data_IF_559608753119
#
_entry.id   IF_559608753119
#
_cell.length_a   1.000
_cell.length_b   1.000
_cell.length_c   1.000
_cell.angle_alpha   90.00
_cell.angle_beta   90.00
_cell.angle_gamma   90.00
#
_symmetry.space_group_name_H-M   'P 1'
#
loop_
_entity.id
_entity.type
_entity.pdbx_description
1 polymer ?
#
# COMPACT_ATOMS: atom_id res chain seq x y z
N UNK A 1 -10.10 6.24 -17.58
CA UNK A 1 -9.95 7.44 -16.20
C UNK A 1 -8.62 7.28 -15.76
N UNK A 2 -8.19 5.94 -15.65
CA UNK A 2 -6.52 5.80 -14.96
C UNK A 2 -5.51 6.50 -15.74
N UNK A 3 -5.69 6.31 -16.82
CA UNK A 3 -4.22 7.31 -17.51
C UNK A 3 -4.33 8.85 -17.36
N UNK A 4 -5.39 9.68 -17.32
CA UNK A 4 -5.67 10.62 -16.51
C UNK A 4 -5.46 11.42 -15.45
N UNK A 5 -6.04 10.12 -14.98
CA UNK A 5 -5.04 10.42 -12.77
C UNK A 5 -3.70 9.76 -12.58
N UNK A 6 -3.25 8.90 -13.40
CA UNK A 6 -1.47 9.07 -13.09
C UNK A 6 -0.85 10.16 -14.46
N UNK A 7 -1.70 10.27 -15.12
CA UNK A 7 -0.75 11.46 -15.48
C UNK A 7 -0.96 13.37 -14.65
N UNK A 8 -1.93 13.13 -13.98
CA UNK A 8 -1.99 14.02 -12.92
C UNK A 8 -1.15 13.95 -11.83
N UNK A 9 -1.54 12.58 -11.34
CA UNK A 9 -0.16 12.88 -10.22
C UNK A 9 0.90 12.51 -10.46
N UNK A 10 1.43 12.39 -11.74
CA UNK A 10 3.16 12.68 -12.30
C UNK A 10 3.22 14.03 -12.23
N UNK A 11 2.43 14.76 -13.11
CA UNK A 11 2.41 16.48 -13.58
C UNK A 11 2.91 16.98 -11.71
N UNK A 12 2.20 16.59 -10.67
CA UNK A 12 2.03 17.02 -9.28
C UNK A 12 3.53 16.65 -9.02
N UNK A 13 4.06 15.45 -8.92
CA UNK A 13 5.17 14.94 -8.43
C UNK A 13 6.34 14.98 -9.43
N UNK A 14 6.60 15.65 -10.16
CA UNK A 14 7.56 16.11 -11.06
C UNK A 14 8.33 16.86 -10.72
N UNK A 15 7.86 17.67 -9.64
CA UNK A 15 8.68 18.94 -9.15
C UNK A 15 9.58 18.01 -8.20
N UNK A 16 9.00 17.41 -7.05
CA UNK A 16 9.48 16.17 -5.88
C UNK A 16 10.77 15.60 -6.65
N UNK A 17 10.45 14.52 -7.53
CA UNK A 17 10.68 13.79 -8.55
C UNK A 17 12.15 14.20 -8.86
N UNK A 18 12.21 15.51 -9.71
CA UNK A 18 13.22 16.42 -9.75
C UNK A 18 14.53 16.61 -8.89
N UNK A 19 13.75 16.89 -7.82
CA UNK A 19 14.75 17.16 -6.57
C UNK A 19 15.13 16.14 -6.07
N UNK A 20 14.50 14.87 -6.40
CA UNK A 20 15.05 13.42 -5.66
C UNK A 20 16.22 13.24 -6.49
N UNK A 21 16.04 13.05 -8.29
CA UNK A 21 16.62 12.95 -9.35
C UNK A 21 18.31 14.00 -8.60
N UNK A 22 18.00 15.50 -8.98
CA UNK A 22 18.75 16.02 -8.42
C UNK A 22 20.05 15.72 -7.21
N UNK A 23 19.45 15.20 -6.42
CA UNK A 23 20.14 14.44 -5.23
C UNK A 23 20.88 13.55 -5.36
N UNK A 24 20.75 13.03 -6.11
CA UNK A 24 21.12 11.56 -7.05
C UNK A 24 20.63 9.97 -6.54
N UNK A 25 19.23 10.51 -6.20
CA UNK A 25 18.20 8.99 -5.72
C UNK A 25 18.07 8.57 -7.10
N UNK A 26 17.76 7.25 -6.46
CA UNK A 26 17.84 6.24 -7.58
C UNK A 26 16.39 5.87 -7.28
N UNK A 27 15.47 5.17 -8.29
CA UNK A 27 13.84 4.29 -7.97
C UNK A 27 14.44 3.71 -6.84
N UNK A 28 15.22 2.42 -6.86
CA UNK A 28 15.69 1.49 -5.77
C UNK A 28 16.05 2.05 -4.62
N UNK A 29 16.84 2.98 -4.70
CA UNK A 29 17.33 3.89 -2.90
C UNK A 29 15.65 4.74 -2.68
N UNK A 30 15.00 5.24 -3.84
CA UNK A 30 13.47 5.96 -2.18
C UNK A 30 12.57 4.58 -2.04
N UNK A 31 12.34 3.33 -3.00
CA UNK A 31 12.04 1.86 -2.66
C UNK A 31 12.27 1.57 -1.12
N UNK A 32 13.67 1.68 -0.95
CA UNK A 32 14.09 1.64 -0.09
C UNK A 32 13.91 2.45 1.44
N UNK A 33 13.86 3.75 0.67
CA UNK A 33 13.82 4.66 1.86
C UNK A 33 11.81 4.29 2.31
N UNK A 34 10.71 3.77 1.40
CA UNK A 34 10.04 3.72 2.05
C UNK A 34 9.47 2.66 2.65
N UNK A 35 10.79 1.42 2.30
CA UNK A 35 10.41 0.76 3.59
C UNK A 35 10.74 0.67 4.63
N UNK A 36 11.85 1.69 4.60
CA UNK A 36 12.16 1.61 6.66
C UNK A 36 11.39 2.65 6.90
N UNK A 37 11.05 3.00 6.72
CA UNK A 37 9.29 4.59 6.96
C UNK A 37 8.11 3.64 7.02
N UNK A 38 7.97 2.50 6.34
CA UNK A 38 7.21 1.49 6.92
C UNK A 38 7.01 0.29 8.31
N UNK A 39 8.35 0.23 8.22
CA UNK A 39 8.76 -0.31 9.49
C UNK A 39 8.93 0.54 10.41
N UNK A 40 9.12 1.52 10.12
CA UNK A 40 9.25 2.82 11.66
C UNK A 40 7.64 2.82 12.15
N UNK A 41 7.04 3.13 10.76
CA UNK A 41 5.24 3.20 11.04
C UNK A 41 4.75 2.12 11.70
N UNK A 42 5.18 0.95 11.57
CA UNK A 42 4.73 -0.64 12.49
C UNK A 42 5.28 -0.46 13.50
N UNK A 43 6.24 -0.31 13.65
CA UNK A 43 6.84 -0.17 15.51
C UNK A 43 6.44 0.69 16.53
N UNK A 44 6.00 2.19 15.54
CA UNK A 44 5.21 3.26 16.03
C UNK A 44 3.65 2.80 16.53
N UNK A 45 2.93 2.30 15.72
CA UNK A 45 1.76 1.61 15.99
C UNK A 45 1.67 0.85 17.08
N UNK A 46 2.76 -0.08 17.37
CA UNK A 46 3.27 -0.74 18.51
C UNK A 46 2.97 -0.01 20.09
N UNK A 47 3.75 1.19 20.06
CA UNK A 47 3.19 2.10 20.95
C UNK A 47 1.46 2.68 21.49
N UNK A 48 0.40 1.79 20.50
CA UNK A 48 -1.19 1.58 21.39
C UNK A 48 -1.03 2.87 21.39
N UNK A 49 -2.32 3.17 22.16
CA UNK A 49 -3.29 4.06 22.08
C UNK A 49 -2.89 5.50 22.08
N UNK A 50 -1.91 5.98 22.15
CA UNK A 50 -1.10 7.43 22.50
C UNK A 50 -1.38 8.19 20.99
N UNK A 51 -2.08 9.32 21.46
CA UNK A 51 -2.84 9.97 20.74
C UNK A 51 -1.63 10.66 19.05
N UNK A 52 -0.42 10.89 20.06
CA UNK A 52 0.82 11.51 19.54
C UNK A 52 1.33 10.17 18.72
N UNK A 53 1.95 9.11 19.39
CA UNK A 53 1.98 7.66 18.96
C UNK A 53 1.17 7.26 17.49
N UNK A 54 -0.05 7.61 17.41
CA UNK A 54 -1.09 7.54 16.17
C UNK A 54 -0.97 8.52 15.40
N UNK A 55 -0.60 9.58 15.54
CA UNK A 55 -0.56 10.86 14.64
C UNK A 55 1.02 10.64 13.87
N UNK A 56 1.84 9.95 14.73
CA UNK A 56 3.26 9.97 14.21
C UNK A 56 3.51 8.65 13.12
N UNK A 57 2.83 7.89 14.03
CA UNK A 57 2.60 6.58 12.92
C UNK A 57 1.70 7.05 11.49
N UNK A 58 0.94 7.45 11.76
CA UNK A 58 0.39 7.72 10.55
C UNK A 58 1.02 8.79 9.32
N UNK A 59 1.35 9.54 9.99
CA UNK A 59 2.45 10.73 9.11
C UNK A 59 3.72 9.92 8.28
N UNK A 60 4.10 9.31 9.14
CA UNK A 60 4.83 7.89 8.62
C UNK A 60 4.93 6.87 7.55
N UNK A 61 3.48 6.40 8.18
CA UNK A 61 3.11 5.58 7.07
C UNK A 61 2.75 6.37 5.53
N UNK A 62 2.05 7.83 5.36
CA UNK A 62 2.26 8.61 4.79
C UNK A 62 3.29 8.76 3.70
N UNK A 63 4.02 8.92 4.41
CA UNK A 63 5.64 9.49 3.71
C UNK A 63 5.85 8.34 2.89
N UNK A 64 5.76 6.76 3.68
CA UNK A 64 5.95 5.74 3.23
C UNK A 64 5.61 5.36 1.74
N UNK A 65 4.04 5.91 2.00
CA UNK A 65 3.35 5.64 0.52
C UNK A 65 3.72 7.02 -0.81
N UNK A 66 3.87 7.99 0.19
CA UNK A 66 4.89 9.00 -0.88
C UNK A 66 5.41 8.36 -1.81
N UNK A 67 6.53 7.88 -1.26
CA UNK A 67 8.15 7.38 -1.28
C UNK A 67 7.27 6.43 -2.72
N UNK A 68 6.68 5.41 -2.63
CA UNK A 68 6.34 4.46 -3.35
C UNK A 68 5.81 5.06 -4.50
N UNK A 69 4.88 6.07 -4.33
CA UNK A 69 4.25 6.80 -5.47
C UNK A 69 5.47 8.02 -6.41
N UNK A 70 6.46 8.25 -6.02
CA UNK A 70 7.52 8.78 -6.25
C UNK A 70 8.51 8.10 -6.89
N UNK A 71 8.88 6.90 -6.25
CA UNK A 71 9.80 5.94 -7.26
C UNK A 71 9.58 5.52 -8.84
N UNK A 72 8.06 5.65 -9.03
CA UNK A 72 7.31 5.01 -9.86
C UNK A 72 7.46 6.15 -10.88
N UNK A 73 7.45 7.02 -10.84
CA UNK A 73 7.28 8.70 -11.33
C UNK A 73 8.98 9.18 -11.49
N UNK A 74 9.93 8.86 -10.53
CA UNK A 74 11.08 8.96 -10.78
C UNK A 74 11.68 8.05 -11.62
N UNK A 75 11.24 6.69 -11.86
CA UNK A 75 11.76 5.63 -12.82
C UNK A 75 11.14 5.85 -14.12
N UNK A 76 9.68 6.58 -14.09
CA UNK A 76 9.39 6.72 -15.69
C UNK A 76 9.77 8.40 -16.41
N UNK A 77 9.98 9.53 -15.61
CA UNK A 77 10.62 10.21 -16.14
C UNK A 77 11.79 10.22 -16.56
N UNK A 78 12.88 9.45 -15.49
CA UNK A 78 13.96 9.47 -16.04
C UNK A 78 14.57 8.41 -16.63
N UNK A 79 13.58 7.46 -17.13
CA UNK A 79 13.39 6.06 -18.28
C UNK A 79 14.23 5.30 -17.63
N UNK A 80 14.10 5.17 -16.10
CA UNK A 80 15.44 4.27 -15.35
C UNK A 80 14.33 3.31 -14.78
N UNK A 81 13.18 2.64 -15.77
CA UNK A 81 12.31 2.09 -15.82
C UNK A 81 12.48 0.39 -15.76
N UNK A 82 13.00 -0.57 -14.73
CA UNK A 82 13.22 -2.13 -15.12
C UNK A 82 12.51 -2.96 -14.59
N UNK A 83 12.88 -4.44 -15.32
CA UNK A 83 12.21 -5.49 -14.66
C UNK A 83 12.52 -6.00 -13.44
N UNK A 84 13.66 -5.80 -12.94
CA UNK A 84 14.13 -6.20 -11.62
C UNK A 84 13.43 -4.39 -10.52
N UNK A 85 13.41 -3.58 -11.21
CA UNK A 85 13.26 -2.71 -10.16
C UNK A 85 11.22 -2.69 -9.62
N UNK A 86 10.91 -3.27 -10.89
CA UNK A 86 9.21 -3.49 -10.57
C UNK A 86 8.91 -4.89 -9.90
N UNK A 87 9.92 -5.61 -10.08
CA UNK A 87 10.40 -6.79 -9.13
C UNK A 87 10.13 -6.53 -7.63
N UNK A 88 11.24 -5.63 -7.78
CA UNK A 88 11.87 -5.18 -5.83
C UNK A 88 10.48 -4.94 -5.61
N UNK A 89 9.99 -3.10 -6.03
CA UNK A 89 9.02 -2.68 -5.42
C UNK A 89 8.19 -3.50 -5.42
N UNK A 90 7.31 -4.13 -5.93
CA UNK A 90 6.16 -5.28 -5.54
C UNK A 90 7.05 -6.10 -4.36
N UNK A 91 7.87 -6.43 -4.35
CA UNK A 91 8.63 -7.67 -3.24
C UNK A 91 8.39 -6.38 -1.69
N UNK A 92 8.56 -5.23 -1.75
CA UNK A 92 9.01 -4.01 -0.36
C UNK A 92 7.29 -3.34 -0.75
N UNK A 93 6.75 -3.62 -1.03
CA UNK A 93 5.19 -3.10 -0.86
C UNK A 93 4.91 -4.05 -0.15
N UNK A 94 4.63 -5.75 0.13
CA UNK A 94 3.89 -6.94 0.47
C UNK A 94 4.57 -6.88 2.10
N UNK A 95 5.73 -6.63 1.98
CA UNK A 95 6.45 -6.25 3.70
C UNK A 95 6.31 -5.24 3.84
N UNK A 96 6.11 -3.93 3.68
CA UNK A 96 5.44 -2.53 3.43
C UNK A 96 4.18 -3.00 4.59
N UNK A 97 3.12 -3.38 3.95
CA UNK A 97 1.66 -3.20 4.31
C UNK A 97 1.82 -4.54 5.25
N UNK A 98 2.43 -5.85 5.10
CA UNK A 98 2.46 -6.71 6.31
C UNK A 98 3.02 -6.36 7.53
N UNK A 99 4.37 -5.49 7.76
CA UNK A 99 4.82 -4.98 8.80
C UNK A 99 3.90 -4.20 9.35
N UNK A 100 2.83 -3.14 8.76
CA UNK A 100 2.09 -2.34 9.58
C UNK A 100 1.09 -2.40 10.14
N UNK A 101 0.25 -3.76 9.30
CA UNK A 101 -0.44 -4.54 9.75
C UNK A 101 -0.33 -5.05 10.94
N UNK A 102 0.93 -5.87 10.54
CA UNK A 102 1.13 -6.38 12.10
C UNK A 102 1.17 -5.54 13.43
N UNK A 103 2.11 -4.34 12.97
CA UNK A 103 2.51 -3.47 14.24
C UNK A 103 0.98 -2.88 14.85
N UNK A 104 -0.09 -3.08 13.51
CA UNK A 104 -1.71 -2.50 14.17
C UNK A 104 -1.84 -3.58 15.65
N UNK A 105 -1.83 -4.95 14.66
CA UNK A 105 -1.97 -6.11 15.98
C UNK A 105 -1.66 -6.29 17.24
N UNK A 106 -0.10 -6.21 17.18
CA UNK A 106 0.77 -6.01 18.29
C UNK A 106 0.55 -5.01 18.81
N UNK A 107 0.00 -3.41 18.68
CA UNK A 107 -0.41 -2.35 19.30
C UNK A 107 -1.59 -2.82 20.02
N UNK A 108 -2.13 -3.36 19.82
CA UNK A 108 -4.07 -4.03 20.15
C UNK A 108 -4.43 -2.65 19.71
N UNK A 109 -4.42 -1.97 18.46
CA UNK A 109 -5.16 -1.30 17.78
C UNK A 109 -6.35 -1.73 17.25
N UNK A 110 -6.62 -3.04 17.15
CA UNK A 110 -7.58 -3.60 16.44
C UNK A 110 -8.21 -5.03 17.15
N UNK A 111 -8.92 -5.98 17.15
CA UNK A 111 -9.19 -7.07 17.13
C UNK A 111 -8.12 -7.74 15.81
N UNK A 112 -7.26 -8.83 16.71
CA UNK A 112 -6.46 -9.63 15.94
C UNK A 112 -7.00 -10.98 14.75
N UNK A 113 -8.13 -11.04 14.78
CA UNK A 113 -8.80 -11.77 14.00
C UNK A 113 -9.20 -11.05 12.54
N UNK A 114 -10.01 -10.00 12.53
CA UNK A 114 -10.17 -8.41 11.72
C UNK A 114 -8.81 -8.28 11.10
N UNK A 115 -7.57 -7.98 12.04
CA UNK A 115 -6.97 -7.61 11.37
C UNK A 115 -5.91 -8.68 10.97
N UNK A 116 -5.49 -10.18 10.79
CA UNK A 116 -5.17 -11.04 10.42
C UNK A 116 -5.95 -11.48 8.92
N UNK A 117 -7.11 -11.49 8.68
CA UNK A 117 -7.81 -11.31 8.09
C UNK A 117 -7.78 -10.11 6.86
N UNK A 118 -7.22 -9.00 7.05
CA UNK A 118 -6.85 -7.41 6.68
C UNK A 118 -5.90 -7.22 6.11
N UNK A 119 -4.90 -8.21 6.99
CA UNK A 119 -3.30 -8.63 6.36
C UNK A 119 -3.27 -9.57 5.20
N UNK A 120 -3.99 -10.57 5.49
CA UNK A 120 -3.98 -12.20 4.48
C UNK A 120 -4.55 -12.08 3.32
N UNK A 121 -5.88 -10.65 3.37
CA UNK A 121 -7.00 -10.27 2.60
C UNK A 121 -5.82 -9.20 1.15
N UNK A 122 -4.91 -8.17 2.06
CA UNK A 122 -3.84 -7.28 1.64
C UNK A 122 -3.08 -7.86 0.68
N UNK A 123 -2.38 -9.02 1.11
CA UNK A 123 -1.19 -10.14 0.71
C UNK A 123 -1.67 -10.83 -1.10
N UNK A 124 -3.18 -11.34 -0.69
CA UNK A 124 -3.75 -11.53 -1.48
C UNK A 124 -4.22 -10.99 -2.55
N UNK A 125 -4.79 -9.85 -2.44
CA UNK A 125 -5.21 -8.60 -3.32
C UNK A 125 -4.03 -9.07 -4.31
N UNK A 126 -2.99 -8.56 -4.07
CA UNK A 126 -1.16 -8.56 -4.65
C UNK A 126 -1.10 -9.44 -5.38
N UNK A 127 -1.22 -10.77 -4.79
CA UNK A 127 -0.90 -11.91 -5.05
C UNK A 127 -1.57 -12.80 -6.06
N UNK A 128 -2.95 -12.65 -6.03
CA UNK A 128 -3.84 -12.82 -7.40
C UNK A 128 -3.69 -12.09 -8.48
N UNK A 129 -3.62 -10.80 -8.73
CA UNK A 129 -3.06 -10.30 -9.63
C UNK A 129 -1.47 -10.74 -10.20
N UNK A 130 -0.56 -10.48 -9.19
CA UNK A 130 0.51 -11.11 -9.77
C UNK A 130 0.68 -12.22 -10.68
N UNK A 131 -0.38 -13.42 -10.10
CA UNK A 131 0.06 -15.21 -10.60
C UNK A 131 -1.11 -14.94 -12.01
N UNK A 132 -2.25 -13.68 -12.23
CA UNK A 132 -3.65 -13.98 -13.00
C UNK A 132 -2.43 -13.34 -14.26
N UNK A 133 -1.80 -11.71 -14.15
CA UNK A 133 -0.55 -11.99 -14.84
C UNK A 133 0.11 -12.87 -15.40
N UNK A 134 0.90 -14.06 -14.51
CA UNK A 134 1.71 -14.56 -15.18
C UNK A 134 0.87 -15.93 -15.83
N UNK A 135 -0.30 -16.02 -15.30
CA UNK A 135 -0.96 -16.98 -16.66
C UNK A 135 -1.58 -15.90 -17.78
N UNK A 136 -0.91 -14.69 -18.18
CA UNK A 136 -1.15 -14.34 -19.65
C UNK A 136 -2.37 -13.47 -19.09
N UNK A 137 -3.12 -12.85 -18.50
CA UNK A 137 -4.32 -11.99 -18.57
C UNK A 137 -3.69 -10.60 -18.08
N UNK A 138 -4.43 -9.41 -18.57
CA UNK A 138 -4.45 -8.44 -18.31
C UNK A 138 -5.04 -8.27 -16.84
N UNK A 139 -4.52 -7.71 -15.41
CA UNK A 139 -5.57 -7.50 -14.21
C UNK A 139 -5.38 -5.77 -14.20
N UNK A 140 -4.87 -5.14 -14.98
CA UNK A 140 -5.24 -3.94 -14.38
C UNK A 140 -6.88 -2.94 -14.26
N UNK A 141 -6.88 -2.58 -13.08
CA UNK A 141 -8.46 -1.82 -13.28
C UNK A 141 -9.55 -3.20 -12.26
N UNK A 142 -9.29 -4.32 -12.35
CA UNK A 142 -9.44 -5.41 -11.93
C UNK A 142 -9.63 -5.99 -10.24
N UNK A 143 -10.83 -5.19 -9.89
CA UNK A 143 -11.04 -5.33 -8.43
C UNK A 143 -11.36 -3.53 -7.46
N UNK A 144 -12.30 -3.63 -6.40
CA UNK A 144 -12.77 -2.80 -6.02
C UNK A 144 -11.82 -2.44 -5.19
N UNK A 145 -10.53 -2.49 -4.99
CA UNK A 145 -9.38 -1.96 -3.65
C UNK A 145 -8.41 -2.26 -4.28
N UNK A 146 -7.24 -0.99 -4.45
CA UNK A 146 -6.16 -1.06 -4.95
C UNK A 146 -5.17 -0.79 -3.14
N UNK A 147 -3.57 -0.76 -3.52
CA UNK A 147 -2.80 -0.43 -2.58
C UNK A 147 -3.52 0.95 -2.24
N UNK A 148 -3.23 1.91 -3.23
CA UNK A 148 -3.17 3.28 -2.25
C UNK A 148 -4.36 3.67 -1.35
N UNK A 149 -5.89 2.62 -2.10
CA UNK A 149 -6.97 3.05 -1.40
C UNK A 149 -6.89 2.68 -0.18
N UNK A 150 -6.38 1.22 0.13
CA UNK A 150 -5.79 0.69 1.32
C UNK A 150 -5.23 1.85 2.72
N UNK A 151 -4.19 2.32 2.00
CA UNK A 151 -3.22 3.45 2.88
C UNK A 151 -4.22 4.34 3.27
N UNK A 152 -4.72 4.64 2.30
CA UNK A 152 -5.47 5.78 2.64
C UNK A 152 -6.93 6.06 4.14
N UNK A 153 -7.45 4.62 3.60
CA UNK A 153 -8.39 4.33 4.84
C UNK A 153 -7.90 4.18 5.85
N UNK A 154 -6.74 3.34 6.08
CA UNK A 154 -5.61 3.16 7.18
C UNK A 154 -5.27 4.19 8.15
N UNK A 155 -4.82 5.55 7.07
CA UNK A 155 -4.56 6.95 7.45
C UNK A 155 -5.43 7.50 8.00
N UNK A 156 -6.81 7.37 7.11
CA UNK A 156 -7.77 8.23 8.07
C UNK A 156 -8.79 7.50 8.88
N UNK A 157 -8.61 6.07 9.40
CA UNK A 157 -9.14 5.50 10.13
C UNK A 157 -8.11 5.76 11.26
N UNK A 158 -6.70 5.99 11.51
CA UNK A 158 -5.55 6.08 12.28
C UNK A 158 -6.11 7.46 12.89
N UNK A 159 -6.13 8.59 11.83
CA UNK A 159 -6.34 10.25 12.60
C UNK A 159 -7.75 10.16 13.08
N UNK A 160 -8.67 8.93 12.59
CA UNK A 160 -10.00 9.51 13.36
C UNK A 160 -9.75 8.98 14.95
N UNK A 161 -8.94 7.79 15.32
CA UNK A 161 -8.63 7.23 15.77
C UNK A 161 -8.15 8.17 17.19
N UNK A 162 -7.27 8.84 17.17
CA UNK A 162 -6.83 10.45 17.72
C UNK A 162 -8.29 10.43 18.26
N UNK A 163 -9.27 10.47 18.19
CA UNK A 163 -10.26 11.21 19.17
C UNK A 163 -11.45 9.97 19.26
N UNK A 164 -11.21 8.93 18.67
CA UNK A 164 -12.60 7.42 18.90
C UNK A 164 -11.59 6.44 18.42
N UNK A 165 -10.99 5.97 19.67
CA UNK A 165 -9.94 4.86 19.27
C UNK A 165 -10.53 3.81 18.59
N UNK A 166 -11.93 3.34 18.76
CA UNK A 166 -12.59 2.29 18.10
C UNK A 166 -12.26 2.71 16.23
N UNK A 167 -12.18 4.05 16.00
CA UNK A 167 -12.27 4.23 14.31
C UNK A 167 -11.37 3.64 13.52
N UNK A 168 -10.11 2.71 14.26
CA UNK A 168 -8.85 1.83 13.81
C UNK A 168 -9.18 0.85 13.68
N UNK A 169 -9.96 0.27 14.40
CA UNK A 169 -10.30 -1.28 14.56
C UNK A 169 -11.42 -1.01 13.51
N UNK A 170 -12.64 -0.57 13.44
CA UNK A 170 -13.50 0.00 12.16
C UNK A 170 -12.93 -0.17 11.30
N UNK A 171 -11.71 0.81 10.62
CA UNK A 171 -11.39 0.62 9.14
C UNK A 171 -9.99 -0.37 8.85
N UNK A 172 -9.74 -1.38 9.94
CA UNK A 172 -9.81 -2.70 9.78
C UNK A 172 -10.60 -3.69 9.46
N UNK A 173 -11.89 -3.86 9.86
CA UNK A 173 -12.68 -4.56 9.67
C UNK A 173 -12.89 -4.20 8.41
N UNK A 174 -13.26 -2.64 7.77
CA UNK A 174 -13.50 -2.19 6.54
C UNK A 174 -12.18 -2.83 5.40
N UNK A 175 -11.34 -2.94 5.71
CA UNK A 175 -10.06 -2.99 5.29
C UNK A 175 -10.26 -4.84 4.76
N UNK A 176 -10.52 -5.53 5.80
CA UNK A 176 -10.46 -7.17 5.57
C UNK A 176 -12.08 -7.25 4.90
N UNK A 177 -13.15 -6.56 4.89
CA UNK A 177 -14.35 -7.25 4.12
C UNK A 177 -13.65 -6.98 2.50
N UNK A 178 -13.25 -5.68 2.48
CA UNK A 178 -12.69 -5.16 0.97
C UNK A 178 -12.04 -5.60 0.23
N UNK A 179 -10.54 -5.89 1.14
CA UNK A 179 -9.65 -6.88 0.19
C UNK A 179 -10.13 -8.48 -0.13
N UNK A 180 -10.62 -9.00 0.94
CA UNK A 180 -10.95 -10.75 0.94
C UNK A 180 -12.22 -10.55 -0.21
N UNK A 181 -12.95 -9.28 -0.17
CA UNK A 181 -14.21 -9.05 -1.66
C UNK A 181 -13.19 -9.38 -2.75
N UNK A 182 -12.28 -8.23 -2.72
CA UNK A 182 -11.51 -7.82 -4.15
C UNK A 182 -10.93 -9.23 -4.74
N UNK A 183 -10.18 -10.07 -3.41
CA UNK A 183 -9.60 -11.17 -3.94
C UNK A 183 -10.68 -12.43 -4.59
N UNK A 184 -11.89 -12.66 -4.05
CA UNK A 184 -12.83 -12.97 -4.65
C UNK A 184 -13.39 -12.69 -5.90
N UNK A 185 -13.16 -11.38 -6.48
CA UNK A 185 -13.40 -10.96 -7.58
C UNK A 185 -12.63 -10.92 -8.71
N UNK A 186 -11.62 -10.91 -8.30
CA UNK A 186 -9.91 -11.12 -9.16
C UNK A 186 -10.28 -12.38 -9.55
N UNK A 187 -10.64 -13.46 -8.24
CA UNK A 187 -10.61 -15.13 -8.83
C UNK A 187 -11.44 -15.49 -9.57
N UNK A 188 -12.38 -14.56 -9.50
CA UNK A 188 -13.70 -14.63 -10.15
C UNK A 188 -13.36 -14.40 -12.01
N UNK A 189 -13.29 -13.65 -11.75
CA UNK A 189 -12.89 -12.71 -13.36
C UNK A 189 -11.62 -13.39 -13.88
N UNK A 190 -10.54 -14.64 -13.31
CA UNK A 190 -9.47 -15.32 -13.85
C UNK A 190 -10.52 -16.47 -14.25
N UNK A 191 -11.40 -17.11 -13.37
CA UNK A 191 -12.06 -18.32 -13.57
C UNK A 191 -13.37 -18.17 -14.74
N UNK A 192 -13.23 -16.73 -15.07
CA UNK A 192 -14.41 -16.98 -16.36
C UNK A 192 -13.27 -16.84 -17.93
N UNK A 193 -12.49 -15.94 -17.53
CA UNK A 193 -11.38 -16.20 -18.86
C UNK A 193 -10.22 -17.01 -19.16
N UNK A 194 -9.93 -17.76 -18.05
CA UNK A 194 -9.18 -19.07 -18.47
C UNK A 194 -9.57 -20.56 -18.60
N UNK A 195 -10.99 -20.71 -17.79
CA UNK A 195 -11.83 -21.87 -18.03
C UNK A 195 -12.84 -21.74 -19.25
N UNK A 196 -12.70 -20.83 -20.36
CA UNK A 196 -13.53 -20.89 -21.64
C UNK A 196 -12.15 -21.16 -22.26
#
# INVERSE_FOLDING_TARGET
MLTKFKKKVQEKLAAEAKLAHELGLTPNMVSIIGIFLAFSSAIIYTQGRNPFYLLLATVVLLLSGFCDALDGVLARLYKQTTKFGGFFDSVLDRYADASVYAGIIIGRLCDPFWGSLALAGSLLVSYTRARAEAAGLKMESVGITERAERILILAAASLIAIFRFQALNIGIIILAVLTNLTVLQRSFYVYKKLKN
#
